data_IF_303539411232
#
_entry.id   IF_303539411232
#
_cell.length_a   1.000
_cell.length_b   1.000
_cell.length_c   1.000
_cell.angle_alpha   90.00
_cell.angle_beta   90.00
_cell.angle_gamma   90.00
#
_symmetry.space_group_name_H-M   'P 1'
#
loop_
_entity.id
_entity.type
_entity.pdbx_description
1 polymer ?
#
# COMPACT_ATOMS: atom_id res chain seq x y z
N UNK A 1 -20.00 -7.09 19.48
CA UNK A 1 -19.92 -7.86 18.39
C UNK A 1 -19.44 -7.70 17.09
N UNK A 2 -18.42 -8.96 16.64
CA UNK A 2 -17.80 -8.42 15.21
C UNK A 2 -19.03 -9.27 14.35
N UNK A 3 -18.70 -9.36 12.95
CA UNK A 3 -19.18 -9.84 11.74
C UNK A 3 -18.19 -10.18 11.35
N UNK A 4 -17.78 -11.81 10.97
CA UNK A 4 -16.75 -12.33 9.90
C UNK A 4 -17.09 -12.53 8.80
N UNK A 5 -16.01 -12.02 7.92
CA UNK A 5 -16.08 -12.77 6.19
C UNK A 5 -14.79 -13.17 6.16
N UNK A 6 -14.98 -14.28 5.11
CA UNK A 6 -13.86 -14.81 4.36
C UNK A 6 -13.47 -14.97 2.73
N UNK A 7 -12.34 -15.12 2.29
CA UNK A 7 -12.67 -13.96 0.82
C UNK A 7 -13.93 -13.06 0.53
N UNK A 8 -12.99 -11.66 1.08
CA UNK A 8 -13.62 -10.39 0.57
C UNK A 8 -12.74 -9.91 -0.71
N UNK A 9 -12.97 -9.57 -1.16
CA UNK A 9 -12.42 -8.60 -1.96
C UNK A 9 -13.62 -7.62 -2.34
N UNK A 10 -12.87 -5.83 -2.33
CA UNK A 10 -13.52 -4.77 -3.01
C UNK A 10 -12.59 -4.31 -4.18
N UNK A 11 -13.60 -3.72 -4.92
CA UNK A 11 -12.93 -2.87 -6.06
C UNK A 11 -12.96 -1.51 -6.55
N UNK A 12 -12.53 -0.88 -6.95
CA UNK A 12 -12.89 0.80 -7.33
C UNK A 12 -12.09 1.27 -8.07
N UNK A 13 -11.94 2.39 -7.90
CA UNK A 13 -11.15 3.62 -9.09
C UNK A 13 -11.15 4.87 -8.02
N UNK A 14 -9.66 5.07 -8.39
CA UNK A 14 -8.85 5.97 -7.60
C UNK A 14 -9.13 7.26 -8.40
N UNK A 15 -8.68 8.72 -7.84
CA UNK A 15 -9.22 9.77 -8.45
C UNK A 15 -8.40 10.35 -9.57
N UNK A 16 -7.63 9.17 -9.73
CA UNK A 16 -6.89 9.51 -10.63
C UNK A 16 -7.15 8.35 -12.18
N UNK A 17 -8.42 7.77 -11.92
CA UNK A 17 -9.13 6.86 -12.81
C UNK A 17 -8.55 5.41 -12.87
N UNK A 18 -7.76 5.28 -11.87
CA UNK A 18 -6.73 4.13 -11.89
C UNK A 18 -7.57 2.86 -11.18
N UNK A 19 -7.83 1.60 -11.76
CA UNK A 19 -8.44 0.46 -11.24
C UNK A 19 -7.64 -0.22 -9.98
N UNK A 20 -8.33 -0.43 -8.90
CA UNK A 20 -7.44 -1.00 -7.47
C UNK A 20 -8.60 -2.37 -7.46
N UNK A 21 -8.30 -3.14 -6.74
CA UNK A 21 -8.91 -4.75 -6.46
C UNK A 21 -7.95 -4.87 -4.44
N UNK A 22 -8.92 -5.30 -3.79
CA UNK A 22 -8.35 -5.26 -2.53
C UNK A 22 -8.86 -6.41 -1.88
N UNK A 23 -8.21 -7.67 -1.79
CA UNK A 23 -8.52 -8.79 -1.13
C UNK A 23 -7.92 -9.16 -0.18
N UNK A 24 -8.95 -9.76 0.77
CA UNK A 24 -8.77 -10.33 2.03
C UNK A 24 -8.82 -11.88 2.72
N UNK A 25 -8.21 -12.59 2.93
CA UNK A 25 -8.85 -14.14 3.28
C UNK A 25 -9.61 -14.17 4.83
N UNK A 26 -9.51 -13.15 5.57
CA UNK A 26 -10.76 -13.01 6.92
C UNK A 26 -10.56 -11.71 6.99
N UNK A 27 -11.68 -11.30 7.25
CA UNK A 27 -12.23 -9.97 7.48
C UNK A 27 -13.08 -10.02 8.42
N UNK A 28 -13.10 -9.14 9.91
CA UNK A 28 -14.06 -8.58 10.35
C UNK A 28 -14.55 -6.92 10.38
N UNK A 29 -15.73 -6.56 11.09
CA UNK A 29 -16.17 -5.61 11.62
C UNK A 29 -17.16 -5.50 12.86
N UNK A 30 -16.06 -4.61 13.66
CA UNK A 30 -17.14 -4.32 14.55
C UNK A 30 -18.66 -3.73 14.44
N UNK A 31 -19.63 -4.00 15.26
CA UNK A 31 -20.77 -3.49 15.25
C UNK A 31 -20.82 -1.87 15.09
N UNK A 32 -19.84 -1.26 16.73
CA UNK A 32 -19.31 0.12 16.50
C UNK A 32 -19.30 1.12 15.44
N UNK A 33 -18.09 0.24 14.78
CA UNK A 33 -17.59 0.77 13.41
C UNK A 33 -17.44 -0.02 12.30
N UNK A 34 -18.47 -0.17 11.59
CA UNK A 34 -18.66 -0.80 10.40
C UNK A 34 -17.77 -0.24 9.02
N UNK A 35 -17.70 1.35 9.23
CA UNK A 35 -16.40 1.82 8.58
C UNK A 35 -15.42 1.44 8.44
N UNK A 36 -14.81 0.39 9.62
CA UNK A 36 -13.75 -0.08 9.36
C UNK A 36 -13.40 -0.92 8.88
N UNK A 37 -13.06 -2.19 8.54
CA UNK A 37 -13.12 -3.09 7.64
C UNK A 37 -11.38 -4.29 8.15
N UNK A 38 -11.12 -4.81 8.93
CA UNK A 38 -9.94 -5.36 9.65
C UNK A 38 -10.22 -6.34 8.80
N UNK A 39 -8.64 -6.65 8.44
CA UNK A 39 -8.13 -7.78 7.29
C UNK A 39 -7.13 -8.77 8.03
N UNK A 40 -7.01 -9.86 7.55
CA UNK A 40 -5.61 -10.54 8.09
C UNK A 40 -5.73 -11.22 6.21
N UNK A 41 -4.20 -10.95 5.95
CA UNK A 41 -4.01 -11.84 4.87
C UNK A 41 -4.07 -10.78 3.26
N UNK A 42 -3.56 -9.81 3.16
CA UNK A 42 -4.08 -8.99 2.45
C UNK A 42 -3.52 -8.97 1.19
N UNK A 43 -3.76 -8.32 -0.11
CA UNK A 43 -3.45 -8.34 -0.96
C UNK A 43 -4.30 -7.40 -2.28
N UNK A 44 -3.18 -6.21 -2.56
CA UNK A 44 -4.33 -4.70 -3.02
C UNK A 44 -3.40 -4.88 -4.00
N UNK A 45 -3.94 -4.45 -5.55
CA UNK A 45 -3.65 -4.34 -6.94
C UNK A 45 -3.65 -2.96 -7.42
N UNK A 46 -3.18 -2.25 -7.73
CA UNK A 46 -3.44 -0.57 -8.27
C UNK A 46 -3.63 -0.89 -9.80
N UNK A 47 -4.20 -0.88 -10.46
CA UNK A 47 -3.86 -0.96 -11.81
C UNK A 47 -3.47 0.25 -12.61
N UNK A 48 -2.31 0.36 -13.53
CA UNK A 48 -2.05 1.88 -13.99
C UNK A 48 -2.63 1.82 -15.38
N UNK A 49 -2.40 3.00 -16.75
CA UNK A 49 -2.56 2.55 -17.86
C UNK A 49 -1.79 2.52 -18.85
N UNK A 50 -0.68 2.27 -18.30
CA UNK A 50 0.66 1.15 -18.92
C UNK A 50 0.81 -0.58 -18.82
N UNK A 51 -0.62 -0.63 -18.09
CA UNK A 51 0.04 -2.29 -17.77
C UNK A 51 0.84 -2.47 -16.75
N UNK A 52 1.40 -1.39 -16.35
CA UNK A 52 2.06 -1.54 -14.82
C UNK A 52 1.13 -1.79 -13.93
N UNK A 53 1.48 -2.80 -12.68
CA UNK A 53 0.54 -3.26 -11.29
C UNK A 53 1.56 -2.71 -10.48
N UNK A 54 1.00 -1.95 -9.33
CA UNK A 54 1.37 -2.00 -8.02
C UNK A 54 0.34 -2.74 -6.66
N UNK A 55 1.62 -3.99 -6.47
CA UNK A 55 1.11 -5.05 -5.89
C UNK A 55 1.70 -4.69 -4.32
N UNK A 56 0.89 -4.65 -3.48
CA UNK A 56 0.77 -5.14 -1.77
C UNK A 56 0.08 -5.68 -1.04
N UNK A 57 0.87 -6.43 -0.48
CA UNK A 57 0.43 -7.75 0.70
C UNK A 57 0.90 -7.36 1.79
N UNK A 58 0.23 -8.13 2.99
CA UNK A 58 0.41 -7.72 4.56
C UNK A 58 -0.25 -8.67 5.24
N UNK A 59 0.31 -9.11 6.69
CA UNK A 59 -0.48 -10.21 6.94
C UNK A 59 -1.81 -9.44 7.73
N UNK A 60 -1.91 -7.77 7.65
CA UNK A 60 -3.24 -7.35 8.53
C UNK A 60 -3.26 -6.08 8.09
N UNK A 61 -4.41 -5.75 7.83
CA UNK A 61 -4.64 -4.60 7.45
C UNK A 61 -6.30 -3.74 7.64
N UNK A 62 -6.39 -2.58 7.62
CA UNK A 62 -7.89 -1.89 7.72
C UNK A 62 -7.75 -1.37 6.80
N UNK A 63 -9.44 -1.86 6.27
CA UNK A 63 -10.16 -0.69 4.64
C UNK A 63 -10.96 0.11 5.46
N UNK A 64 -10.99 1.41 5.19
CA UNK A 64 -12.31 2.35 5.48
C UNK A 64 -12.83 2.43 4.22
N UNK A 65 -14.17 1.70 4.14
CA UNK A 65 -15.02 1.40 3.55
C UNK A 65 -16.16 3.01 3.08
N UNK A 66 -15.65 3.85 3.88
CA UNK A 66 -16.20 5.68 3.60
C UNK A 66 -15.21 6.12 2.46
N UNK A 67 -14.08 6.41 3.55
CA UNK A 67 -12.89 6.91 2.91
C UNK A 67 -12.06 6.13 1.49
N UNK A 68 -12.32 5.32 1.37
CA UNK A 68 -11.61 4.34 0.52
C UNK A 68 -10.03 4.05 0.97
N UNK A 69 -9.54 4.93 2.00
CA UNK A 69 -8.29 4.38 2.48
C UNK A 69 -7.72 3.08 3.10
N UNK A 70 -6.70 2.73 3.09
CA UNK A 70 -6.24 1.36 3.37
C UNK A 70 -4.93 1.34 4.32
N UNK A 71 -4.73 0.60 5.01
CA UNK A 71 -3.32 0.61 6.09
C UNK A 71 -2.96 -1.13 5.84
N UNK A 72 -2.27 -1.18 5.80
CA UNK A 72 -1.20 -2.02 5.40
C UNK A 72 -0.18 -2.37 6.76
N UNK A 73 -0.19 -3.45 7.17
CA UNK A 73 0.71 -3.94 8.72
C UNK A 73 1.08 -4.95 8.70
N UNK A 74 2.73 -5.28 9.19
CA UNK A 74 2.96 -6.65 9.38
C UNK A 74 3.20 -7.27 8.00
N UNK A 75 4.82 -7.44 7.84
CA UNK A 75 5.39 -7.51 6.80
C UNK A 75 4.96 -7.61 5.76
N UNK A 76 5.16 -6.28 5.59
CA UNK A 76 4.35 -5.59 3.85
C UNK A 76 4.99 -5.48 3.03
N UNK A 77 4.75 -5.87 1.99
CA UNK A 77 5.67 -6.67 0.68
C UNK A 77 4.79 -5.50 -0.52
N UNK A 78 5.41 -4.58 -0.96
CA UNK A 78 5.13 -3.92 -2.24
C UNK A 78 6.23 -4.43 -3.82
N UNK A 79 5.44 -4.22 -4.31
CA UNK A 79 6.11 -4.83 -5.75
C UNK A 79 5.74 -3.77 -7.00
N UNK A 80 6.87 -3.04 -7.69
CA UNK A 80 6.26 -2.70 -8.93
C UNK A 80 7.62 -3.11 -9.77
N UNK A 81 6.99 -2.71 -10.97
CA UNK A 81 7.89 -3.60 -11.95
C UNK A 81 9.19 -4.76 -11.51
N UNK A 82 9.88 -4.57 -11.39
CA UNK A 82 11.35 -5.07 -10.84
C UNK A 82 11.61 -4.58 -9.55
N UNK A 83 10.95 -3.52 -8.92
CA UNK A 83 11.17 -3.30 -7.55
C UNK A 83 10.40 -3.75 -6.52
N UNK A 84 11.18 -4.01 -5.50
CA UNK A 84 10.30 -4.86 -4.87
C UNK A 84 10.57 -3.96 -3.17
N UNK A 85 9.79 -3.43 -2.53
CA UNK A 85 10.09 -2.67 -1.48
C UNK A 85 9.27 -3.67 -0.09
N UNK A 86 10.00 -3.66 0.97
CA UNK A 86 9.38 -4.33 1.99
C UNK A 86 9.51 -3.34 3.06
N UNK A 87 8.62 -3.40 4.18
CA UNK A 87 8.31 -2.80 5.01
C UNK A 87 7.58 -2.95 6.25
N UNK A 88 7.39 -2.85 7.76
CA UNK A 88 6.57 -2.71 8.38
C UNK A 88 4.99 -1.95 8.41
N UNK A 89 4.87 -1.14 7.50
CA UNK A 89 3.60 -0.63 7.38
C UNK A 89 3.39 0.43 6.45
N UNK A 90 2.70 0.63 5.90
CA UNK A 90 1.95 0.97 4.72
C UNK A 90 0.95 1.57 4.63
N UNK A 91 0.24 2.37 4.12
CA UNK A 91 -1.04 3.63 4.21
C UNK A 91 -1.03 4.09 2.72
N UNK A 92 -2.25 4.13 2.58
CA UNK A 92 -2.76 4.48 0.83
C UNK A 92 -3.95 5.78 1.64
N UNK A 93 -4.05 6.78 1.22
CA UNK A 93 -4.59 7.78 0.94
C UNK A 93 -5.39 7.90 0.02
N UNK A 94 -6.32 7.71 -0.40
CA UNK A 94 -7.60 7.86 -1.57
C UNK A 94 -7.40 9.29 -2.00
N UNK A 95 -7.82 10.05 -0.76
CA UNK A 95 -8.02 11.77 -1.40
C UNK A 95 -6.52 12.26 -1.96
N UNK A 96 -5.87 11.74 -1.58
CA UNK A 96 -4.02 12.54 -1.87
C UNK A 96 -3.52 11.43 -2.72
N UNK A 97 -3.86 10.18 -3.59
CA UNK A 97 -3.53 9.60 -4.42
C UNK A 97 -1.96 8.96 -4.09
N UNK A 98 -1.64 8.49 -2.60
CA UNK A 98 -0.41 7.95 -2.55
C UNK A 98 -0.37 7.06 -1.77
N UNK A 99 0.63 6.32 -1.81
CA UNK A 99 1.39 5.12 -0.99
C UNK A 99 2.25 5.26 0.35
N UNK A 100 2.23 5.79 1.72
CA UNK A 100 3.78 6.19 2.51
C UNK A 100 3.89 4.42 3.11
N UNK A 101 5.30 4.24 2.77
CA UNK A 101 6.01 3.02 3.76
C UNK A 101 7.24 3.64 4.74
N UNK A 102 6.55 2.68 5.59
CA UNK A 102 7.55 3.23 7.22
C UNK A 102 7.70 2.35 7.50
N UNK A 103 8.61 2.40 8.21
CA UNK A 103 9.05 1.60 9.28
C UNK A 103 9.96 -0.16 8.61
N UNK A 104 11.53 0.55 8.96
CA UNK A 104 12.13 -0.77 8.91
C UNK A 104 12.05 -0.93 6.77
N UNK A 105 12.04 0.36 6.14
CA UNK A 105 11.77 0.28 4.75
C UNK A 105 13.38 -0.42 4.00
N UNK A 106 13.18 -1.00 2.58
CA UNK A 106 13.83 -1.78 2.02
C UNK A 106 13.49 -2.02 0.65
N UNK A 107 13.86 -1.01 -0.40
CA UNK A 107 14.04 -1.08 -1.96
C UNK A 107 15.19 -1.45 -2.65
N UNK A 108 14.41 -2.64 -3.17
CA UNK A 108 15.33 -3.48 -3.29
C UNK A 108 14.84 -3.29 -5.27
N UNK A 109 16.15 -3.44 -6.35
CA UNK A 109 15.47 -3.18 -7.53
C UNK A 109 16.98 -3.99 -7.90
N UNK A 110 17.29 -3.90 -9.41
CA UNK A 110 18.72 -4.12 -10.06
C UNK A 110 19.39 -3.71 -9.89
N UNK A 111 19.47 -2.53 -9.65
CA UNK A 111 20.76 -1.80 -9.18
C UNK A 111 21.33 -1.92 -7.53
N UNK A 112 20.72 -2.52 -6.72
CA UNK A 112 20.94 -2.58 -5.63
C UNK A 112 19.64 -2.28 -4.82
N UNK A 113 20.44 -2.06 -3.27
CA UNK A 113 19.57 -2.08 -2.29
C UNK A 113 19.28 -0.63 -1.74
N UNK A 114 18.33 0.02 -1.27
CA UNK A 114 18.38 1.37 -0.39
C UNK A 114 17.90 1.00 1.00
N UNK A 115 18.25 1.45 2.11
CA UNK A 115 17.15 1.13 3.49
C UNK A 115 17.00 2.67 3.87
N UNK A 116 15.51 2.91 3.73
CA UNK A 116 15.05 4.08 4.10
C UNK A 116 14.35 3.96 5.38
N UNK A 117 13.85 5.02 5.84
CA UNK A 117 12.96 5.32 7.15
C UNK A 117 11.19 5.45 6.46
N UNK A 118 11.46 6.40 5.54
CA UNK A 118 9.98 6.47 4.96
C UNK A 118 9.89 6.59 3.68
N UNK A 119 9.33 5.83 2.59
CA UNK A 119 9.08 6.31 1.13
C UNK A 119 7.89 6.68 0.94
N UNK A 120 7.43 7.37 -0.25
CA UNK A 120 6.08 8.04 -0.85
C UNK A 120 5.59 7.56 -1.64
N UNK A 121 4.80 6.96 -2.35
CA UNK A 121 4.95 6.30 -4.02
C UNK A 121 3.36 7.38 -4.18
N UNK A 122 4.15 8.31 -4.82
CA UNK A 122 2.90 8.99 -6.00
C UNK A 122 2.31 8.75 -6.55
N UNK A 123 0.66 7.75 -6.07
CA UNK A 123 -0.06 6.99 -7.93
C UNK A 123 -0.24 7.60 -8.49
N UNK A 124 -0.06 9.02 -8.90
CA UNK A 124 -1.65 9.97 -9.72
C UNK A 124 0.09 9.79 -10.64
N UNK A 125 1.70 10.20 -10.38
CA UNK A 125 2.61 10.70 -11.02
C UNK A 125 3.53 9.23 -10.90
N UNK A 126 2.90 7.85 -10.51
CA UNK A 126 3.78 6.37 -10.68
C UNK A 126 5.01 6.92 -10.80
N UNK A 127 5.32 7.74 -9.34
CA UNK A 127 7.07 7.75 -8.76
C UNK A 127 7.04 7.33 -7.81
N UNK A 128 8.55 7.16 -6.78
CA UNK A 128 8.47 7.21 -5.60
C UNK A 128 9.33 7.95 -5.43
N UNK A 129 9.27 8.53 -4.26
CA UNK A 129 9.82 9.33 -3.53
C UNK A 129 10.26 8.89 -2.29
N UNK A 130 11.83 8.88 -1.59
CA UNK A 130 13.00 8.34 -1.12
C UNK A 130 13.09 9.53 0.44
N UNK A 131 12.37 9.32 1.37
CA UNK A 131 12.59 10.41 2.53
C UNK A 131 12.95 9.49 3.83
N UNK A 132 14.50 10.40 4.29
CA UNK A 132 15.06 9.78 4.72
C UNK A 132 14.43 10.69 6.09
N UNK A 133 14.60 9.91 7.68
CA UNK A 133 14.56 10.89 8.28
C UNK A 133 15.62 11.04 9.53
N UNK A 134 17.09 10.31 9.36
CA UNK A 134 18.08 10.48 9.75
C UNK A 134 18.86 11.48 9.26
N UNK A 135 20.06 11.59 9.93
CA UNK A 135 20.84 12.88 9.85
C UNK A 135 21.52 12.80 8.33
N UNK A 136 21.01 11.55 7.30
CA UNK A 136 21.63 11.83 6.50
C UNK A 136 20.19 12.12 5.54
N UNK A 137 19.62 13.49 5.27
CA UNK A 137 17.99 13.66 4.72
C UNK A 137 18.30 13.25 3.04
N UNK A 138 18.13 12.30 2.64
CA UNK A 138 18.13 11.83 1.07
C UNK A 138 16.34 12.02 1.04
N UNK A 139 16.36 12.99 -0.44
CA UNK A 139 15.12 12.92 -1.22
C UNK A 139 15.51 12.61 -2.89
N UNK A 140 15.12 11.74 -3.01
CA UNK A 140 15.66 10.87 -4.44
C UNK A 140 14.24 10.18 -5.01
N UNK A 141 13.94 10.90 -5.80
CA UNK A 141 13.56 10.07 -6.83
C UNK A 141 13.68 8.72 -7.69
N UNK A 142 13.17 7.87 -7.25
CA UNK A 142 13.30 6.49 -8.77
C UNK A 142 12.13 5.99 -9.19
N UNK A 143 12.94 6.47 -10.52
CA UNK A 143 11.14 5.69 -11.42
C UNK A 143 10.99 3.96 -11.40
N UNK A 144 10.29 3.77 -10.72
CA UNK A 144 10.15 2.21 -11.10
C UNK A 144 9.44 1.99 -11.84
N UNK A 145 9.62 1.25 -13.31
CA UNK A 145 9.15 1.01 -14.48
C UNK A 145 9.58 -0.31 -14.78
#
# INVERSE_FOLDING_TARGET
>A
MKYLFYNIEYSGIDLSGNRYTLFSKEAFTDKDKPELVNMKFVEANFYFKDDTILNVISKEGVYNNKTLDMEFKKDVIAKYGESKLVADKANYSNSNSFLEISENVVVTDQKGTVHADKLLFDIKKQNLNIISLNNNKINAKINLK
#
